data_IF_629463664558
#
_entry.id   IF_629463664558
#
_cell.length_a   1.000
_cell.length_b   1.000
_cell.length_c   1.000
_cell.angle_alpha   90.00
_cell.angle_beta   90.00
_cell.angle_gamma   90.00
#
_symmetry.space_group_name_H-M   'P 1'
#
loop_
_entity.id
_entity.type
_entity.pdbx_description
1 polymer ?
#
# COMPACT_ATOMS: atom_id res chain seq x y z
N UNK A 1 13.89 2.91 1.37
CA UNK A 1 12.92 2.76 1.35
C UNK A 1 12.27 1.91 0.24
N UNK A 2 11.95 1.17 0.00
CA UNK A 2 11.22 0.15 -1.46
C UNK A 2 10.21 1.27 -1.46
N UNK A 3 9.77 1.47 -2.86
CA UNK A 3 8.39 1.45 -3.44
C UNK A 3 8.67 0.74 -4.95
N UNK A 4 7.31 0.66 -5.30
CA UNK A 4 6.94 -0.01 -6.11
C UNK A 4 5.65 0.75 -6.35
N UNK A 5 5.61 1.11 -7.94
CA UNK A 5 4.59 2.15 -8.72
C UNK A 5 4.25 1.46 -10.37
N UNK A 6 2.90 1.01 -10.62
CA UNK A 6 2.76 0.14 -11.71
C UNK A 6 1.66 1.44 -11.85
N UNK A 7 1.39 1.80 -12.87
CA UNK A 7 0.15 2.57 -13.55
C UNK A 7 -0.25 1.26 -15.03
N UNK A 8 -1.73 1.26 -15.26
CA UNK A 8 -2.53 0.09 -16.45
C UNK A 8 -3.37 1.19 -16.58
N UNK A 9 -3.64 0.91 -17.90
CA UNK A 9 -4.96 1.33 -18.41
C UNK A 9 -5.46 -0.12 -18.57
N UNK A 10 -7.03 0.21 -18.34
CA UNK A 10 -7.95 -0.57 -18.35
C UNK A 10 -9.36 -0.12 -19.05
N UNK A 11 -10.03 -1.00 -20.07
CA UNK A 11 -10.68 -0.61 -20.99
C UNK A 11 -12.33 -0.90 -20.53
N UNK A 12 -12.66 -0.19 -18.98
CA UNK A 12 -13.55 -0.05 -18.63
C UNK A 12 -13.45 1.00 -17.70
N UNK A 13 -15.21 1.69 -17.26
CA UNK A 13 -15.02 2.84 -16.76
C UNK A 13 -14.62 2.50 -14.85
N UNK A 14 -13.97 3.42 -14.43
CA UNK A 14 -13.74 3.60 -13.08
C UNK A 14 -14.70 2.52 -12.12
N UNK A 15 -16.13 2.88 -11.76
CA UNK A 15 -17.33 2.14 -11.00
C UNK A 15 -17.09 0.99 -11.22
N UNK A 16 -16.75 0.10 -12.66
CA UNK A 16 -16.87 -1.11 -12.97
C UNK A 16 -15.40 -1.75 -12.75
N UNK A 17 -14.45 -1.16 -12.63
CA UNK A 17 -12.94 -1.62 -12.24
C UNK A 17 -13.52 -1.95 -11.15
N UNK A 18 -13.79 -0.66 -10.24
CA UNK A 18 -13.84 -0.81 -8.77
C UNK A 18 -14.59 -1.71 -8.07
N UNK A 19 -15.67 -1.86 -8.70
CA UNK A 19 -17.23 -2.69 -8.23
C UNK A 19 -16.14 -4.28 -8.26
N UNK A 20 -15.42 -4.47 -9.59
CA UNK A 20 -14.79 -5.84 -9.69
C UNK A 20 -13.34 -6.06 -8.91
N UNK A 21 -12.92 -4.75 -8.34
CA UNK A 21 -12.00 -5.06 -7.37
C UNK A 21 -12.57 -5.31 -6.12
N UNK A 22 -13.54 -4.81 -5.60
CA UNK A 22 -14.23 -5.06 -4.38
C UNK A 22 -15.03 -6.55 -4.30
N UNK A 23 -15.69 -6.44 -5.40
CA UNK A 23 -15.97 -8.03 -5.71
C UNK A 23 -14.65 -9.15 -5.64
N UNK A 24 -13.64 -9.40 -5.97
CA UNK A 24 -12.57 -9.80 -5.57
C UNK A 24 -12.04 -9.71 -3.72
N UNK A 25 -12.15 -8.90 -3.71
CA UNK A 25 -11.48 -8.56 -2.37
C UNK A 25 -12.96 -9.24 -1.33
N UNK A 26 -14.08 -9.14 -1.55
CA UNK A 26 -14.83 -10.25 -0.71
C UNK A 26 -14.90 -11.48 -1.00
N UNK A 27 -14.60 -12.21 -2.11
CA UNK A 27 -13.99 -13.59 -2.28
C UNK A 27 -13.13 -13.41 -2.05
N UNK A 28 -12.05 -13.08 -1.57
CA UNK A 28 -10.66 -13.07 -1.21
C UNK A 28 -11.04 -13.57 0.40
N UNK A 29 -11.68 -12.77 1.29
CA UNK A 29 -12.58 -12.74 2.56
C UNK A 29 -13.52 -13.81 2.87
N UNK A 30 -14.15 -14.34 2.09
CA UNK A 30 -15.35 -15.22 2.28
C UNK A 30 -14.58 -16.62 1.97
N UNK A 31 -13.66 -16.79 1.16
CA UNK A 31 -13.14 -17.93 0.58
C UNK A 31 -11.74 -18.22 1.27
N UNK A 32 -11.67 -19.10 1.63
CA UNK A 32 -9.79 -19.82 2.57
C UNK A 32 -9.79 -20.31 0.68
N UNK A 33 -9.90 -20.04 -0.03
CA UNK A 33 -9.07 -20.47 -1.53
C UNK A 33 -7.85 -20.84 -1.83
N UNK A 34 -7.85 -22.17 -1.90
CA UNK A 34 -6.68 -23.17 -1.90
C UNK A 34 -5.85 -23.37 -2.81
N UNK A 35 -4.45 -23.51 -1.88
CA UNK A 35 -3.33 -23.86 -3.00
C UNK A 35 -2.90 -22.78 -3.55
N UNK A 36 -2.53 -21.66 -3.08
CA UNK A 36 -1.19 -20.76 -3.17
C UNK A 36 -0.78 -19.32 -2.73
N UNK A 37 -0.57 -19.37 -1.12
CA UNK A 37 -0.43 -18.03 -0.64
C UNK A 37 -1.60 -17.29 -0.42
N UNK A 38 -2.55 -17.59 0.34
CA UNK A 38 -4.28 -17.24 0.36
C UNK A 38 -3.92 -15.44 0.99
N UNK A 39 -4.43 -14.84 0.59
CA UNK A 39 -4.87 -13.93 1.58
C UNK A 39 -5.93 -13.81 2.58
N UNK A 40 -5.99 -13.97 3.58
CA UNK A 40 -6.84 -14.31 4.49
C UNK A 40 -7.42 -12.23 4.96
N UNK A 41 -8.88 -12.70 5.26
CA UNK A 41 -8.90 -10.82 5.37
C UNK A 41 -9.72 -11.03 6.18
N UNK A 42 -9.62 -10.52 8.30
CA UNK A 42 -10.31 -11.00 8.35
C UNK A 42 -10.91 -9.58 9.78
N UNK A 43 -12.28 -9.36 9.76
CA UNK A 43 -13.11 -8.59 10.97
C UNK A 43 -12.78 -6.87 10.42
N UNK A 44 -13.52 -6.45 9.15
CA UNK A 44 -14.02 -5.02 8.93
C UNK A 44 -14.67 -4.55 9.92
N UNK A 45 -14.48 -3.65 10.93
CA UNK A 45 -14.98 -3.11 11.29
C UNK A 45 -15.00 -1.38 10.95
N UNK A 46 -16.30 -1.68 10.40
CA UNK A 46 -16.93 -0.24 9.52
C UNK A 46 -17.11 0.06 8.27
N UNK A 47 -17.69 1.09 7.59
CA UNK A 47 -17.47 1.37 6.42
C UNK A 47 -16.52 2.78 5.56
N UNK A 48 -15.41 2.64 5.78
CA UNK A 48 -14.93 4.13 5.44
C UNK A 48 -13.24 4.36 6.05
N UNK A 49 -13.06 5.26 6.58
CA UNK A 49 -11.69 5.92 7.34
C UNK A 49 -12.18 5.38 9.12
N UNK A 50 -10.71 4.54 9.03
CA UNK A 50 -10.50 3.97 10.01
C UNK A 50 -10.62 2.66 10.38
N UNK A 51 -11.24 1.99 9.67
CA UNK A 51 -11.30 0.32 9.36
C UNK A 51 -10.36 -0.38 9.60
N UNK A 52 -10.25 -1.08 10.44
CA UNK A 52 -9.06 -2.28 10.62
C UNK A 52 -9.58 -3.50 10.28
N UNK A 53 -8.96 -4.34 9.27
CA UNK A 53 -8.63 -5.54 8.77
C UNK A 53 -7.89 -6.34 9.07
N UNK A 54 -7.72 -7.74 9.00
CA UNK A 54 -6.11 -8.22 9.10
C UNK A 54 -5.79 -8.88 8.27
N UNK A 55 -4.68 -9.01 7.00
CA UNK A 55 -4.70 -10.02 6.16
C UNK A 55 -2.86 -10.37 6.03
N UNK A 56 -3.01 -11.25 5.62
CA UNK A 56 -1.77 -12.00 5.41
C UNK A 56 -1.83 -13.75 4.87
N UNK A 57 -0.80 -14.15 5.06
CA UNK A 57 -0.84 -15.46 4.50
C UNK A 57 -1.51 -16.15 5.58
N UNK A 58 -2.42 -17.33 5.81
CA UNK A 58 -2.91 -18.03 6.72
C UNK A 58 -1.76 -19.26 7.91
N UNK A 59 -0.85 -19.53 7.02
CA UNK A 59 0.73 -20.41 7.30
C UNK A 59 1.28 -19.00 8.07
N UNK A 60 1.33 -18.17 7.96
CA UNK A 60 1.36 -16.82 8.58
C UNK A 60 0.98 -16.13 9.57
N UNK A 61 1.45 -15.42 10.12
CA UNK A 61 0.57 -14.65 11.27
C UNK A 61 0.30 -13.67 10.30
N UNK A 62 -1.27 -13.25 10.53
CA UNK A 62 -2.21 -12.15 10.00
C UNK A 62 -1.67 -11.00 10.08
N UNK A 63 -1.19 -10.05 9.62
CA UNK A 63 -0.61 -8.39 10.01
C UNK A 63 -2.25 -7.40 10.11
N UNK A 64 -2.07 -6.91 10.81
CA UNK A 64 -3.54 -5.57 10.70
C UNK A 64 -2.79 -4.62 9.93
N UNK A 65 -4.31 -4.18 9.05
CA UNK A 65 -4.05 -3.46 8.31
C UNK A 65 -4.85 -2.05 8.74
N UNK A 66 -4.96 -0.55 8.60
CA UNK A 66 -5.87 0.76 8.57
C UNK A 66 -5.90 1.36 7.62
N UNK A 67 -7.51 1.37 7.05
CA UNK A 67 -8.15 2.16 5.70
C UNK A 67 -7.55 3.23 6.04
N UNK A 68 -6.61 3.93 5.47
CA UNK A 68 -6.22 5.54 5.77
C UNK A 68 -6.51 6.54 5.03
N UNK A 69 -7.34 6.24 3.44
CA UNK A 69 -8.38 6.77 2.32
C UNK A 69 -9.23 5.98 1.37
N UNK A 70 -10.41 6.63 1.82
CA UNK A 70 -11.72 5.57 1.56
C UNK A 70 -12.37 6.69 0.26
N UNK A 71 -12.30 6.76 -1.16
CA UNK A 71 -13.03 7.27 -1.28
C UNK A 71 -13.70 6.30 -3.10
N UNK A 72 -14.29 5.72 -2.91
CA UNK A 72 -14.75 4.90 -4.26
C UNK A 72 -15.61 5.71 -5.12
N UNK A 73 -15.16 5.84 -6.39
CA UNK A 73 -14.59 4.61 -7.58
C UNK A 73 -13.23 4.65 -6.82
N UNK A 74 -12.42 6.14 -6.88
CA UNK A 74 -11.32 6.84 -7.36
C UNK A 74 -10.24 6.35 -6.06
N UNK A 75 -10.37 5.92 -5.04
CA UNK A 75 -9.07 5.72 -4.56
C UNK A 75 -9.61 5.31 -3.00
N UNK A 76 -8.32 4.28 -3.01
CA UNK A 76 -8.04 3.19 -1.65
C UNK A 76 -6.93 3.69 -1.28
N UNK A 77 -6.84 3.21 0.00
CA UNK A 77 -5.44 3.44 0.40
C UNK A 77 -5.10 3.03 1.99
N UNK A 78 -4.81 1.86 2.30
CA UNK A 78 -4.29 1.64 3.69
C UNK A 78 -3.29 1.68 4.07
N UNK A 79 -2.60 1.29 4.96
CA UNK A 79 -1.42 1.38 6.13
C UNK A 79 -1.50 -0.22 7.06
N UNK A 80 -0.76 -0.53 7.10
CA UNK A 80 0.01 -2.42 8.08
C UNK A 80 1.06 -1.21 8.74
N UNK A 81 1.32 -1.57 9.76
CA UNK A 81 2.23 -1.55 10.30
C UNK A 81 2.73 -2.35 11.64
N UNK A 82 3.66 -3.18 11.02
CA UNK A 82 4.82 -4.11 12.28
C UNK A 82 5.82 -3.53 13.35
N UNK A 83 5.40 -2.45 14.44
CA UNK A 83 6.06 -2.18 15.50
C UNK A 83 7.61 -3.16 15.43
N UNK A 84 9.05 -2.67 15.53
CA UNK A 84 10.08 -3.36 15.98
C UNK A 84 11.13 -2.91 16.18
N UNK A 85 11.69 -3.42 17.27
CA UNK A 85 13.21 -2.51 18.05
C UNK A 85 14.09 -2.57 16.95
N UNK A 86 14.24 -3.71 16.25
CA UNK A 86 14.96 -3.99 15.36
C UNK A 86 14.78 -4.17 13.61
N UNK A 87 13.54 -4.57 13.37
CA UNK A 87 12.67 -4.87 12.20
C UNK A 87 11.37 -4.00 11.95
N UNK A 88 11.19 -3.36 12.57
CA UNK A 88 9.87 -2.82 12.51
C UNK A 88 9.64 -2.01 11.07
N UNK A 89 8.31 -1.98 10.25
CA UNK A 89 8.46 -1.93 8.87
C UNK A 89 6.42 -0.95 8.95
N UNK A 90 6.29 0.16 8.13
CA UNK A 90 5.51 0.42 7.66
C UNK A 90 5.34 0.00 6.20
N UNK A 91 3.60 -0.32 6.12
CA UNK A 91 3.41 -1.16 4.73
C UNK A 91 2.62 0.09 4.27
N UNK A 92 2.42 1.11 3.00
CA UNK A 92 1.65 1.93 2.71
C UNK A 92 1.30 1.07 0.91
N UNK A 93 -0.12 0.72 1.04
CA UNK A 93 -0.93 0.64 -0.02
C UNK A 93 -1.82 1.20 -0.71
N UNK A 94 -1.68 1.78 -2.09
CA UNK A 94 -2.79 2.98 -2.79
C UNK A 94 -2.96 2.49 -3.84
N UNK A 95 -4.68 2.48 -4.34
CA UNK A 95 -4.94 2.34 -5.46
C UNK A 95 -5.45 3.57 -6.04
N UNK A 96 -5.10 4.06 -6.72
CA UNK A 96 -5.79 5.50 -7.29
C UNK A 96 -6.50 5.08 -8.77
N UNK A 97 -8.14 5.08 -8.93
CA UNK A 97 -8.42 4.97 -10.73
C UNK A 97 -8.94 6.61 -11.25
N UNK A 98 -8.32 6.99 -12.24
CA UNK A 98 -8.63 7.71 -13.08
C UNK A 98 -9.70 7.75 -13.97
N UNK A 99 -10.72 8.59 -14.80
CA UNK A 99 -11.19 8.43 -16.16
C UNK A 99 -10.38 8.58 -17.26
N UNK A 100 -10.33 7.61 -18.35
CA UNK A 100 -9.81 8.13 -19.48
C UNK A 100 -10.94 8.20 -20.25
N UNK A 101 -11.36 8.95 -20.66
CA UNK A 101 -12.67 8.47 -21.72
C UNK A 101 -13.89 7.45 -20.87
N UNK A 102 -13.80 6.04 -22.13
CA UNK A 102 -14.44 5.23 -22.01
C UNK A 102 -13.32 3.95 -21.08
N UNK A 103 -12.15 4.12 -20.76
CA UNK A 103 -11.16 3.66 -19.71
C UNK A 103 -10.99 4.21 -18.96
N UNK A 104 -10.45 3.16 -17.86
CA UNK A 104 -9.78 3.82 -16.36
C UNK A 104 -8.12 3.61 -16.34
N UNK A 105 -7.61 4.62 -16.16
CA UNK A 105 -6.03 4.68 -15.60
C UNK A 105 -5.66 4.54 -14.32
N UNK A 106 -5.43 2.88 -14.14
CA UNK A 106 -5.23 2.36 -12.76
C UNK A 106 -3.82 2.81 -12.35
N UNK A 107 -3.74 3.38 -11.87
CA UNK A 107 -2.60 3.70 -10.76
C UNK A 107 -2.08 2.78 -9.12
N UNK A 108 -1.63 2.00 -8.82
CA UNK A 108 -0.93 1.15 -7.74
C UNK A 108 0.34 1.32 -7.08
N UNK A 109 0.39 1.65 -5.69
CA UNK A 109 1.61 2.37 -5.34
C UNK A 109 1.95 1.07 -3.83
N UNK A 110 2.80 0.48 -3.80
CA UNK A 110 3.18 0.03 -2.66
C UNK A 110 4.46 0.34 -2.24
N UNK A 111 4.39 1.07 -0.96
CA UNK A 111 5.45 1.39 -0.27
C UNK A 111 6.19 0.81 0.80
N UNK A 112 7.13 0.44 1.07
CA UNK A 112 7.84 -0.17 2.00
C UNK A 112 8.94 0.44 2.78
N UNK A 113 8.53 1.46 3.95
CA UNK A 113 9.50 2.32 5.09
C UNK A 113 9.77 1.10 6.18
N UNK A 114 11.31 0.56 6.19
CA UNK A 114 11.30 -0.46 7.48
C UNK A 114 11.73 1.10 8.11
N UNK A 115 11.02 0.84 9.76
CA UNK A 115 11.66 1.63 10.73
C UNK A 115 12.50 0.67 11.68
N UNK A 116 14.18 1.13 12.01
CA UNK A 116 15.11 0.27 12.68
C UNK A 116 15.34 1.45 13.38
N UNK A 117 15.05 1.80 14.75
CA UNK A 117 15.46 3.07 15.24
C UNK A 117 17.17 2.75 15.52
N UNK A 118 17.71 1.63 15.69
CA UNK A 118 19.27 1.36 15.25
C UNK A 118 19.94 2.33 14.33
N UNK A 119 19.49 1.93 12.86
CA UNK A 119 19.79 2.59 11.87
C UNK A 119 19.11 4.36 11.64
N UNK A 120 18.59 4.74 12.18
CA UNK A 120 18.36 6.06 12.32
C UNK A 120 19.24 6.69 13.30
N UNK A 121 19.21 5.98 14.56
CA UNK A 121 20.59 6.79 15.21
C UNK A 121 21.67 6.22 14.66
N UNK A 122 22.26 5.54 14.11
CA UNK A 122 23.72 5.23 13.13
C UNK A 122 23.64 6.32 12.18
N UNK A 123 22.78 6.70 11.38
CA UNK A 123 22.27 7.78 10.35
C UNK A 123 22.52 9.04 11.41
N UNK A 124 21.98 9.79 12.64
CA UNK A 124 22.54 10.89 12.85
C UNK A 124 23.89 10.59 13.51
N UNK A 125 24.64 9.71 13.73
CA UNK A 125 25.97 9.74 14.02
C UNK A 125 26.81 9.71 13.09
N UNK A 126 26.70 9.11 12.11
CA UNK A 126 27.24 9.03 10.27
C UNK A 126 27.35 9.99 9.53
N UNK A 127 26.64 11.25 9.99
CA UNK A 127 26.57 12.57 8.51
C UNK A 127 27.15 13.89 8.71
N UNK A 128 28.56 14.32 8.89
CA UNK A 128 28.45 15.78 8.56
C UNK A 128 27.27 16.15 7.82
N UNK A 129 26.52 17.48 8.22
CA UNK A 129 25.38 17.88 7.45
C UNK A 129 25.51 17.60 5.57
N UNK A 130 23.92 16.78 5.41
CA UNK A 130 23.67 16.42 4.39
C UNK A 130 23.10 18.31 3.49
N UNK A 131 23.32 18.19 2.60
CA UNK A 131 23.12 19.46 1.64
C UNK A 131 21.87 19.52 1.78
N UNK A 132 21.19 20.88 1.60
CA UNK A 132 19.68 21.19 1.65
C UNK A 132 18.66 20.57 0.05
N UNK A 133 17.72 20.02 0.75
CA UNK A 133 16.91 19.01 -0.26
C UNK A 133 17.07 19.81 -1.73
N UNK A 134 17.18 21.27 -2.01
CA UNK A 134 17.35 21.94 -3.20
C UNK A 134 18.31 21.40 -3.95
N UNK A 135 19.01 20.13 -3.44
CA UNK A 135 20.24 20.05 -4.34
C UNK A 135 20.09 18.66 -5.30
N UNK A 136 18.72 18.15 -4.41
CA UNK A 136 18.73 16.43 -5.23
C UNK A 136 17.75 16.42 -6.33
N UNK A 137 17.67 17.55 -6.42
CA UNK A 137 16.65 17.47 -8.39
C UNK A 137 17.64 17.89 -9.17
N UNK A 138 19.15 18.77 -9.00
CA UNK A 138 19.99 18.40 -9.64
C UNK A 138 20.72 17.18 -10.37
N UNK A 139 20.41 16.24 -9.63
CA UNK A 139 21.18 14.92 -9.68
C UNK A 139 20.09 13.99 -10.30
N UNK A 140 19.01 14.31 -10.71
CA UNK A 140 18.27 13.49 -11.47
C UNK A 140 17.88 14.44 -12.67
N UNK A 141 18.41 14.82 -13.40
CA UNK A 141 18.45 15.82 -14.66
C UNK A 141 19.44 15.18 -15.50
N UNK A 142 20.53 14.43 -15.19
CA UNK A 142 21.64 14.21 -16.03
C UNK A 142 21.47 12.48 -16.37
N UNK A 143 20.29 11.97 -15.91
CA UNK A 143 20.35 10.27 -16.17
C UNK A 143 19.96 9.78 -17.19
#
# INVERSE_FOLDING_TARGET
MIAFDKTAEIPRKPEEVWARLAEQARSAADESLGTARKLVVRGVQGSGLGCRFEAGNPDRRLVPWEVVEWRPPFLFACRSEKPGWFRGHVLLFRVDLEPAGASSRMRMQISLVFNNPLLELWSNWSKPALPDWKDAEDVVGKL
#
